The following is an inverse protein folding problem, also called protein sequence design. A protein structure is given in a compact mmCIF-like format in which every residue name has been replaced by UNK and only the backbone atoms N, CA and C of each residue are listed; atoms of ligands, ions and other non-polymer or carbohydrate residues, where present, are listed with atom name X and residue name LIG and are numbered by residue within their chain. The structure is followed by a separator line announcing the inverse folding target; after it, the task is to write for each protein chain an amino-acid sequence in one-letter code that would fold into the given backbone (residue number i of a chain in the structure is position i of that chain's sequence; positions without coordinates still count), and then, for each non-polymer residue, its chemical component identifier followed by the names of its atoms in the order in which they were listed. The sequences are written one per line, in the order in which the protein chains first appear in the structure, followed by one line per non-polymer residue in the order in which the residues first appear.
data_IF_957084188024
#
_entry.id   IF_957084188024
#
_cell.length_a   1.000
_cell.length_b   1.000
_cell.length_c   1.000
_cell.angle_alpha   90.00
_cell.angle_beta   90.00
_cell.angle_gamma   90.00
#
_symmetry.space_group_name_H-M   'P 1'
#
loop_
_entity.id
_entity.type
_entity.pdbx_description
1 polymer ?
#
# COMPACT_ATOMS: atom_id res chain seq x y z
N UNK A 1 5.21 12.60 -27.01
CA UNK A 1 4.77 11.35 -25.77
C UNK A 1 5.99 10.19 -26.19
N UNK A 2 6.98 10.26 -25.16
CA UNK A 2 7.89 9.16 -25.38
C UNK A 2 7.35 7.61 -24.88
N UNK A 3 7.13 6.79 -25.75
CA UNK A 3 7.00 5.70 -25.35
C UNK A 3 8.42 4.99 -25.21
N UNK A 4 8.21 4.78 -23.86
CA UNK A 4 10.09 3.15 -23.94
C UNK A 4 9.83 2.52 -24.49
N UNK A 5 11.10 1.48 -25.13
CA UNK A 5 11.16 0.87 -25.77
C UNK A 5 10.88 -0.49 -24.46
N UNK A 6 10.13 -1.00 -25.51
CA UNK A 6 8.93 -2.59 -25.19
C UNK A 6 10.26 -3.04 -24.35
N UNK A 7 11.39 -3.04 -24.54
CA UNK A 7 12.32 -3.92 -24.12
C UNK A 7 13.31 -3.32 -22.53
N UNK A 8 12.31 -2.13 -22.29
CA UNK A 8 13.34 -1.78 -20.64
C UNK A 8 12.07 -2.45 -19.85
N UNK A 9 13.16 -3.29 -18.72
CA UNK A 9 12.28 -3.79 -17.78
C UNK A 9 11.30 -2.59 -16.87
N UNK A 10 10.97 -2.95 -16.37
CA UNK A 10 9.62 -2.27 -15.44
C UNK A 10 9.64 -2.91 -14.17
N UNK A 11 9.33 -2.04 -13.02
CA UNK A 11 8.48 -2.78 -11.74
C UNK A 11 7.78 -1.68 -11.32
N UNK A 12 5.86 -2.16 -11.27
CA UNK A 12 4.97 -1.50 -11.25
C UNK A 12 4.28 -1.45 -9.70
N UNK A 13 4.23 -0.65 -9.36
CA UNK A 13 3.78 -0.15 -8.40
C UNK A 13 2.58 0.12 -7.91
N UNK A 14 1.26 -0.66 -7.58
CA UNK A 14 -0.21 -0.29 -7.70
C UNK A 14 -0.52 -0.03 -6.42
N UNK A 15 -1.59 0.86 -6.25
CA UNK A 15 -2.33 1.68 -5.31
C UNK A 15 -3.50 2.02 -5.71
N UNK A 16 -4.70 1.76 -5.20
CA UNK A 16 -6.08 2.71 -5.50
C UNK A 16 -5.92 4.17 -4.82
N UNK A 17 -5.34 4.56 -4.98
CA UNK A 17 -4.54 6.12 -4.12
C UNK A 17 -2.92 6.76 -4.18
N UNK A 18 -3.18 7.54 -3.35
CA UNK A 18 -1.80 7.86 -2.68
C UNK A 18 -1.02 7.12 -1.63
N UNK A 19 -1.68 5.92 -1.00
CA UNK A 19 -1.24 5.53 0.02
C UNK A 19 -0.24 4.92 -0.33
N UNK A 20 0.08 4.02 -1.53
CA UNK A 20 1.15 3.35 -1.59
C UNK A 20 2.87 4.50 -2.10
N UNK A 21 2.51 5.80 -1.87
CA UNK A 21 3.57 6.60 -1.91
C UNK A 21 4.33 6.20 -0.75
N UNK A 22 4.28 5.89 -0.21
CA UNK A 22 4.94 5.82 1.46
C UNK A 22 6.13 3.87 0.73
N UNK A 23 5.19 3.45 0.13
CA UNK A 23 6.14 1.67 -0.45
C UNK A 23 7.00 2.80 -1.49
N UNK A 24 6.71 3.42 -2.60
CA UNK A 24 7.06 4.00 -3.61
C UNK A 24 8.72 4.77 -3.28
N UNK A 25 8.36 5.70 -2.11
CA UNK A 25 9.46 6.51 -1.43
C UNK A 25 10.57 5.53 -1.15
N UNK A 26 10.35 4.20 -0.04
CA UNK A 26 11.55 3.47 0.14
C UNK A 26 11.84 2.65 -1.16
N UNK A 27 11.36 2.11 -2.39
CA UNK A 27 11.61 1.63 -3.87
C UNK A 27 12.37 2.43 -3.94
N UNK A 28 12.45 4.09 -4.34
CA UNK A 28 13.15 4.73 -4.72
C UNK A 28 14.62 4.78 -3.92
N UNK A 29 14.79 4.39 -2.48
CA UNK A 29 15.71 4.03 -2.25
C UNK A 29 16.59 3.70 -2.23
N UNK A 30 16.37 1.60 -2.60
CA UNK A 30 17.19 1.29 -3.21
C UNK A 30 17.49 1.11 -4.70
N UNK A 31 18.13 2.66 -4.92
CA UNK A 31 18.24 2.56 -6.69
C UNK A 31 18.56 1.60 -7.86
N UNK A 32 17.26 1.04 -7.73
CA UNK A 32 17.40 -0.01 -9.14
C UNK A 32 17.42 0.77 -10.42
N UNK A 33 17.67 -0.46 -11.29
CA UNK A 33 18.15 0.01 -12.34
C UNK A 33 17.13 -0.42 -13.08
N UNK A 34 16.14 -0.98 -12.89
CA UNK A 34 14.68 -0.52 -13.47
C UNK A 34 13.74 0.95 -13.77
N UNK A 35 13.49 0.51 -14.72
CA UNK A 35 12.02 1.57 -14.53
C UNK A 35 10.61 1.48 -13.87
N UNK A 36 10.23 2.97 -12.76
CA UNK A 36 9.05 2.28 -12.11
C UNK A 36 8.15 2.92 -12.60
N UNK A 37 7.26 2.08 -12.54
CA UNK A 37 6.14 2.75 -12.93
C UNK A 37 5.10 2.77 -11.51
N UNK A 38 4.69 4.19 -10.91
CA UNK A 38 3.23 3.82 -9.88
C UNK A 38 1.24 4.49 -10.68
N UNK A 39 1.18 3.25 -10.44
CA UNK A 39 0.05 3.20 -10.80
C UNK A 39 -1.29 3.37 -9.61
N UNK A 40 -2.14 4.55 -10.12
CA UNK A 40 -3.18 4.48 -9.05
C UNK A 40 -4.45 5.25 -9.79
N UNK A 41 -5.07 4.30 -9.36
CA UNK A 41 -6.88 3.76 -9.87
C UNK A 41 -7.90 4.82 -8.76
N UNK A 42 -7.11 6.02 -9.28
CA UNK A 42 -7.91 7.26 -7.92
C UNK A 42 -9.69 7.39 -8.39
N UNK A 43 -9.74 7.09 -9.75
CA UNK A 43 -11.15 6.92 -9.78
C UNK A 43 -12.09 6.09 -8.90
N UNK A 44 -11.63 5.35 -8.68
CA UNK A 44 -12.17 3.93 -7.96
C UNK A 44 -12.27 4.10 -6.27
N UNK A 45 -11.02 5.08 -6.30
CA UNK A 45 -10.78 5.49 -4.85
C UNK A 45 -12.07 5.67 -3.70
N UNK A 46 -12.39 5.36 -2.64
CA UNK A 46 -11.33 4.29 -2.04
C UNK A 46 -11.90 2.88 -2.26
N UNK A 47 -10.76 2.08 -2.51
CA UNK A 47 -11.12 0.51 -2.58
C UNK A 47 -11.81 -0.33 -1.38
N UNK A 48 -11.82 0.13 -0.51
CA UNK A 48 -12.42 -0.44 0.86
C UNK A 48 -13.78 -0.37 0.86
N UNK A 49 -14.66 0.73 -0.13
CA UNK A 49 -15.72 0.37 -0.36
C UNK A 49 -16.50 -0.15 -1.56
N UNK A 50 -15.90 -0.69 -2.37
CA UNK A 50 -16.33 -1.41 -3.42
C UNK A 50 -16.12 -2.92 -3.04
N UNK A 51 -16.58 -3.85 -4.42
CA UNK A 51 -17.32 -5.33 -3.97
C UNK A 51 -15.25 -5.95 -4.23
N UNK A 52 -15.61 -7.35 -3.83
CA UNK A 52 -14.65 -8.03 -4.41
C UNK A 52 -14.11 -8.01 -5.77
N UNK A 53 -15.52 -8.44 -6.34
CA UNK A 53 -14.85 -9.15 -8.25
C UNK A 53 -14.98 -7.72 -8.83
N UNK A 54 -15.62 -6.50 -8.40
CA UNK A 54 -15.33 -5.28 -9.15
C UNK A 54 -13.64 -5.24 -8.57
N UNK A 55 -13.28 -5.29 -7.37
CA UNK A 55 -11.89 -5.09 -7.32
C UNK A 55 -10.74 -6.18 -8.34
N UNK A 56 -10.97 -7.50 -7.81
CA UNK A 56 -10.11 -8.29 -8.49
C UNK A 56 -10.71 -7.71 -10.41
N UNK A 57 -11.72 -7.87 -10.81
CA UNK A 57 -11.80 -7.99 -12.06
C UNK A 57 -11.05 -6.35 -12.68
N UNK A 58 -11.28 -5.33 -12.05
CA UNK A 58 -10.59 -4.42 -12.07
C UNK A 58 -9.11 -4.07 -12.05
N UNK A 59 -8.23 -5.05 -10.79
CA UNK A 59 -7.11 -4.77 -10.71
C UNK A 59 -6.64 -5.93 -12.10
N UNK A 60 -7.26 -7.12 -12.10
CA UNK A 60 -6.75 -8.03 -13.53
C UNK A 60 -6.63 -7.38 -14.53
N UNK A 61 -7.52 -6.48 -14.94
CA UNK A 61 -7.62 -5.22 -16.41
C UNK A 61 -6.80 -4.31 -16.53
N UNK A 62 -6.17 -4.01 -15.16
CA UNK A 62 -4.63 -2.90 -15.19
C UNK A 62 -3.91 -3.63 -15.70
N UNK A 63 -3.72 -4.73 -14.90
CA UNK A 63 -2.40 -5.33 -15.04
C UNK A 63 -2.21 -6.37 -16.44
N UNK A 64 -3.11 -6.32 -17.19
CA UNK A 64 -3.72 -7.13 -18.09
C UNK A 64 -3.07 -6.29 -19.29
N UNK A 65 -3.36 -4.63 -19.13
CA UNK A 65 -3.38 -4.04 -20.02
C UNK A 65 -1.94 -3.40 -20.07
N UNK A 66 -1.27 -3.45 -18.82
CA UNK A 66 0.29 -2.79 -18.23
C UNK A 66 1.10 -3.79 -19.22
N UNK A 67 1.03 -5.38 -19.11
CA UNK A 67 1.62 -6.01 -19.51
C UNK A 67 1.58 -6.27 -20.71
N UNK A 68 0.79 -5.95 -21.51
CA UNK A 68 0.67 -5.94 -23.06
C UNK A 68 1.61 -4.56 -24.06
N UNK A 69 1.92 -3.23 -22.77
CA UNK A 69 2.62 -2.35 -22.81
C UNK A 69 4.18 -2.56 -22.55
N UNK A 70 4.53 -3.25 -21.73
CA UNK A 70 5.38 -3.09 -20.60
C UNK A 70 5.78 -4.61 -20.53
N UNK A 71 7.34 -4.62 -20.52
CA UNK A 71 8.02 -5.88 -19.67
C UNK A 71 7.82 -5.70 -18.51
N UNK A 72 7.08 -6.37 -17.63
CA UNK A 72 7.21 -5.84 -16.22
C UNK A 72 7.57 -7.40 -15.71
N UNK A 73 9.03 -7.10 -14.85
CA UNK A 73 9.90 -7.77 -14.08
C UNK A 73 9.49 -7.62 -13.13
N UNK A 74 8.83 -7.11 -12.01
CA UNK A 74 8.18 -7.64 -10.75
C UNK A 74 6.55 -6.41 -10.76
N UNK A 75 5.71 -6.79 -9.59
CA UNK A 75 4.54 -6.15 -9.39
C UNK A 75 4.83 -5.71 -7.57
N UNK A 76 4.65 -4.84 -7.48
CA UNK A 76 3.76 -4.99 -6.42
C UNK A 76 2.59 -4.20 -5.85
N UNK A 77 2.09 -4.78 -5.02
CA UNK A 77 0.33 -4.38 -4.98
C UNK A 77 0.65 -4.08 -3.55
N UNK A 78 0.26 -2.14 -3.66
CA UNK A 78 0.89 -1.34 -2.43
C UNK A 78 -0.32 -1.32 -1.22
N UNK A 79 -1.65 -1.51 -2.04
CA UNK A 79 -2.93 -1.35 -1.45
C UNK A 79 -3.24 -2.57 -0.87
N UNK A 80 -3.57 -2.66 0.62
CA UNK A 80 -3.95 -3.74 1.24
C UNK A 80 -5.47 -3.96 0.90
N UNK A 81 -6.16 -3.91 0.41
CA UNK A 81 -7.79 -3.96 -0.27
C UNK A 81 -7.72 -4.45 -1.42
N UNK A 82 -6.87 -4.32 -2.31
CA UNK A 82 -6.62 -5.11 -3.71
C UNK A 82 -5.51 -6.42 -3.37
N UNK A 83 -4.99 -6.05 -2.38
CA UNK A 83 -4.03 -7.26 -2.11
C UNK A 83 -5.02 -8.59 -1.58
N UNK A 84 -5.91 -7.90 -0.91
CA UNK A 84 -7.24 -8.73 0.27
C UNK A 84 -7.57 -9.98 -1.43
N UNK A 85 -8.13 -9.37 -2.42
CA UNK A 85 -9.14 -9.89 -3.39
C UNK A 85 -8.57 -10.31 -4.61
N UNK A 86 -7.86 -9.58 -5.01
CA UNK A 86 -6.65 -9.22 -6.20
C UNK A 86 -5.55 -10.40 -6.35
N UNK A 87 -5.01 -10.31 -4.93
CA UNK A 87 -3.47 -11.36 -5.43
C UNK A 87 -3.36 -12.38 -6.00
N UNK A 88 -4.17 -13.21 -5.85
CA UNK A 88 -3.95 -14.55 -5.76
C UNK A 88 -4.40 -14.91 -7.47
N UNK A 89 -5.73 -13.92 -7.90
CA UNK A 89 -6.13 -13.94 -9.40
C UNK A 89 -4.96 -13.30 -9.96
N UNK A 90 -4.16 -12.24 -9.69
CA UNK A 90 -2.85 -12.16 -10.54
C UNK A 90 -1.78 -13.00 -10.55
N UNK A 91 -1.50 -13.52 -9.69
CA UNK A 91 -0.53 -14.79 -9.10
C UNK A 91 -1.15 -15.73 -10.17
N UNK A 92 -2.18 -16.15 -10.55
CA UNK A 92 -2.39 -17.51 -11.49
C UNK A 92 -2.56 -16.68 -12.20
N UNK A 93 -2.66 -15.39 -12.87
CA UNK A 93 -2.85 -14.48 -14.59
C UNK A 93 -1.34 -14.53 -15.08
N UNK A 94 -0.52 -14.15 -14.15
CA UNK A 94 0.92 -13.49 -14.76
C UNK A 94 2.32 -14.63 -14.40
N UNK A 95 3.30 -14.12 -15.11
CA UNK A 95 4.30 -15.15 -14.78
C UNK A 95 5.49 -14.47 -13.64
N UNK A 96 5.44 -12.98 -13.68
CA UNK A 96 6.19 -12.02 -13.12
C UNK A 96 5.79 -12.38 -11.45
N UNK A 97 6.68 -11.86 -10.64
CA UNK A 97 6.65 -11.92 -9.44
C UNK A 97 5.70 -10.83 -8.62
N UNK A 98 4.33 -11.41 -7.63
CA UNK A 98 3.90 -10.07 -6.84
C UNK A 98 3.91 -9.86 -5.62
N UNK A 99 4.67 -9.25 -5.12
CA UNK A 99 4.50 -8.44 -3.96
C UNK A 99 3.54 -8.42 -3.59
N UNK A 100 2.67 -9.17 -2.58
CA UNK A 100 1.33 -7.88 -2.02
C UNK A 100 1.47 -7.63 -0.87
N UNK A 101 1.06 -6.34 -0.49
CA UNK A 101 1.15 -5.74 0.89
C UNK A 101 0.05 -6.35 1.71
N UNK A 102 -0.06 -7.44 3.25
CA UNK A 102 -0.60 -7.58 4.12
C UNK A 102 -0.26 -6.89 5.03
N UNK A 103 -1.32 -6.95 6.31
CA UNK A 103 -1.34 -6.39 7.30
C UNK A 103 -0.22 -7.05 8.58
N UNK A 104 0.34 -6.46 9.33
CA UNK A 104 1.67 -6.69 9.60
C UNK A 104 1.17 -7.58 11.20
N UNK A 105 0.39 -8.45 11.13
CA UNK A 105 -0.16 -9.05 12.45
C UNK A 105 1.13 -10.03 13.04
N UNK A 106 1.58 -10.65 11.87
CA UNK A 106 2.87 -12.02 12.61
C UNK A 106 3.72 -10.58 13.27
N UNK A 107 4.56 -9.81 12.88
CA UNK A 107 5.51 -8.68 13.07
C UNK A 107 4.66 -8.07 14.92
N UNK A 108 3.56 -7.74 14.66
CA UNK A 108 2.66 -7.24 15.78
C UNK A 108 2.92 -8.57 16.86
N UNK A 109 2.28 -9.90 16.70
CA UNK A 109 2.70 -10.64 17.58
C UNK A 109 3.30 -10.68 18.70
N UNK A 110 4.91 -10.98 17.56
CA UNK A 110 5.74 -10.04 18.21
C UNK A 110 6.44 -9.09 19.02
N UNK A 111 6.13 -8.60 19.08
CA UNK A 111 6.51 -6.82 19.62
C UNK A 111 5.50 -6.55 21.28
N UNK A 112 4.07 -7.08 20.78
CA UNK A 112 3.20 -6.95 21.81
C UNK A 112 3.76 -7.51 23.32
N UNK A 113 3.41 -7.07 24.11
CA UNK A 113 4.05 -7.13 25.58
C UNK A 113 2.79 -7.76 26.54
N UNK A 114 1.37 -7.36 25.90
CA UNK A 114 0.61 -7.66 27.16
C UNK A 114 -0.58 -8.16 26.37
N UNK A 115 -0.59 -8.74 24.82
CA UNK A 115 -1.16 -9.49 24.05
C UNK A 115 -2.18 -8.76 23.43
N UNK A 116 -2.07 -7.28 23.43
CA UNK A 116 -3.31 -6.74 23.19
C UNK A 116 -3.18 -6.17 22.00
N UNK A 117 -3.70 -6.25 20.95
CA UNK A 117 -3.47 -6.07 19.69
C UNK A 117 -4.28 -4.76 18.86
N UNK A 118 -4.13 -3.92 19.01
CA UNK A 118 -4.74 -3.42 17.60
C UNK A 118 -4.95 -3.41 16.55
N UNK A 119 -5.54 -3.46 15.18
CA UNK A 119 -5.74 -3.52 13.64
C UNK A 119 -6.49 -2.56 13.04
N UNK A 120 -6.13 -1.52 13.08
CA UNK A 120 -6.72 -0.45 12.25
C UNK A 120 -6.60 -0.63 10.35
N UNK A 121 -7.61 -0.68 10.25
CA UNK A 121 -7.71 -1.13 8.34
C UNK A 121 -9.16 -0.78 8.06
N UNK A 122 -9.07 -0.95 6.31
CA UNK A 122 -10.18 -0.41 5.56
C UNK A 122 -11.51 -1.80 5.62
N UNK A 123 -12.67 -1.27 5.94
CA UNK A 123 -14.31 -2.36 5.80
C UNK A 123 -13.77 -3.23 5.00
N UNK A 124 -13.47 -3.26 3.70
CA UNK A 124 -13.22 -4.24 2.60
C UNK A 124 -12.30 -5.01 2.57
N UNK A 125 -10.91 -4.30 3.67
CA UNK A 125 -9.77 -5.32 4.23
C UNK A 125 -10.40 -6.62 5.17
N UNK A 126 -10.68 -5.90 6.49
CA UNK A 126 -11.57 -6.73 7.55
C UNK A 126 -12.29 -7.76 7.03
N UNK A 127 -13.31 -7.27 6.41
CA UNK A 127 -14.23 -8.46 5.60
C UNK A 127 -13.64 -9.59 4.84
N UNK A 128 -12.47 -9.16 4.02
CA UNK A 128 -11.56 -10.51 3.34
C UNK A 128 -11.30 -11.74 3.79
N UNK A 129 -11.26 -12.31 3.14
CA UNK A 129 -11.23 -14.14 3.68
C UNK A 129 -9.63 -14.41 3.96
N UNK A 130 -8.99 -13.43 3.31
CA UNK A 130 -7.79 -13.49 3.28
C UNK A 130 -6.67 -12.50 4.15
N UNK A 131 -7.66 -12.22 5.06
CA UNK A 131 -7.19 -11.25 6.05
C UNK A 131 -7.77 -12.02 7.72
N UNK A 132 -9.49 -12.34 7.30
CA UNK A 132 -9.67 -13.79 8.41
C UNK A 132 -8.66 -14.84 8.73
N UNK A 133 -7.88 -15.25 7.58
CA UNK A 133 -7.14 -16.76 7.40
C UNK A 133 -5.92 -15.59 8.32
N UNK A 134 -5.44 -14.59 8.03
CA UNK A 134 -4.38 -14.21 8.53
C UNK A 134 -3.86 -14.26 10.06
N UNK A 135 -5.07 -13.64 10.25
CA UNK A 135 -6.04 -13.60 11.99
C UNK A 135 -5.88 -14.54 12.66
N UNK A 136 -6.71 -15.43 11.97
CA UNK A 136 -6.27 -17.03 12.79
C UNK A 136 -5.31 -17.53 12.54
N UNK A 137 -4.03 -17.28 11.40
CA UNK A 137 -3.00 -18.31 11.09
C UNK A 137 -2.06 -17.75 12.56
N UNK A 138 -1.96 -16.64 12.91
CA UNK A 138 -1.03 -15.75 13.78
C UNK A 138 -1.73 -15.23 15.33
N UNK A 139 -2.62 -15.34 15.96
CA UNK A 139 -3.03 -15.12 16.73
C UNK A 139 -3.54 -16.40 17.31
N UNK A 140 -3.68 -16.61 19.04
CA UNK A 140 -4.22 -17.69 19.64
C UNK A 140 -5.08 -17.10 20.76
N UNK A 141 -5.74 -18.14 21.71
CA UNK A 141 -6.75 -17.42 22.45
C UNK A 141 -5.97 -16.84 23.90
N UNK A 142 -4.78 -16.49 23.91
CA UNK A 142 -3.88 -15.57 24.73
C UNK A 142 -3.80 -14.02 24.34
N UNK A 143 -4.20 -13.95 22.79
CA UNK A 143 -4.17 -12.60 22.27
C UNK A 143 -5.33 -12.07 22.10
N UNK A 144 -5.68 -10.43 22.89
CA UNK A 144 -6.94 -10.08 22.61
C UNK A 144 -6.82 -9.03 21.22
N UNK A 145 -7.16 -9.22 20.22
CA UNK A 145 -7.02 -8.52 18.79
C UNK A 145 -8.95 -7.30 18.66
N UNK A 146 -8.25 -6.19 19.03
CA UNK A 146 -8.92 -5.06 18.60
C UNK A 146 -9.07 -4.88 17.10
N UNK A 147 -10.21 -4.91 16.35
CA UNK A 147 -10.05 -4.79 15.05
C UNK A 147 -11.46 -3.07 14.43
N UNK A 148 -10.39 -2.67 13.94
CA UNK A 148 -11.10 -1.13 14.14
C UNK A 148 -11.05 -0.71 12.58
N UNK A 149 -12.06 -0.18 12.08
CA UNK A 149 -12.63 0.13 11.24
C UNK A 149 -12.34 1.52 10.64
N UNK A 150 -11.36 2.13 10.10
CA UNK A 150 -10.79 3.36 9.51
C UNK A 150 -11.99 4.32 8.77
N UNK A 151 -13.33 4.36 8.79
CA UNK A 151 -14.16 4.86 7.82
C UNK A 151 -13.91 6.19 7.61
N UNK A 152 -13.94 6.50 6.73
CA UNK A 152 -13.51 8.26 5.98
C UNK A 152 -12.40 8.62 6.21
N UNK A 153 -11.03 7.45 6.95
CA UNK A 153 -9.69 7.90 6.77
C UNK A 153 -9.23 7.85 5.47
N UNK A 154 -9.40 7.08 4.35
CA UNK A 154 -8.84 7.03 3.18
C UNK A 154 -8.72 8.33 2.81
N UNK A 155 -10.31 8.92 2.44
CA UNK A 155 -10.81 10.26 2.07
C UNK A 155 -10.29 11.41 2.77
N UNK A 156 -10.13 11.28 3.50
CA UNK A 156 -9.47 12.73 4.74
C UNK A 156 -7.88 12.72 4.46
N UNK A 157 -6.95 11.16 3.71
CA UNK A 157 -5.72 11.28 4.11
C UNK A 157 -5.60 12.15 2.66
N UNK A 158 -6.49 11.49 1.74
CA UNK A 158 -6.04 11.67 0.13
C UNK A 158 -6.47 13.12 -0.24
N UNK A 159 -7.60 13.92 0.24
CA UNK A 159 -7.75 15.12 0.85
C UNK A 159 -6.63 16.11 1.20
N UNK A 160 -6.03 15.47 1.62
CA UNK A 160 -4.84 16.55 2.42
C UNK A 160 -5.46 17.51 2.29
N UNK A 161 -7.04 17.17 3.39
CA UNK A 161 -7.38 18.92 4.02
C UNK A 161 -6.49 19.56 4.66
N UNK A 162 -6.43 21.49 4.66
CA UNK A 162 -5.68 21.95 5.30
C UNK A 162 -5.85 21.91 6.98
N UNK A 163 -7.28 21.31 7.29
CA UNK A 163 -7.48 21.58 8.50
C UNK A 163 -7.46 20.34 9.29
N UNK A 164 -6.35 20.58 10.44
CA UNK A 164 -6.44 18.84 11.14
C UNK A 164 -7.73 18.94 11.49
N UNK A 165 -8.70 19.44 11.51
CA UNK A 165 -9.55 19.33 12.60
C UNK A 165 -10.79 18.18 12.19
N UNK A 166 -10.83 17.80 11.18
CA UNK A 166 -11.63 16.50 10.47
C UNK A 166 -11.16 15.20 10.66
N UNK A 167 -9.80 15.73 10.34
CA UNK A 167 -8.62 14.60 10.82
C UNK A 167 -8.74 13.75 12.15
N UNK A 168 -8.72 14.70 13.04
CA UNK A 168 -8.74 14.59 14.38
C UNK A 168 -10.23 14.15 15.11
N UNK A 169 -11.59 14.63 14.23
CA UNK A 169 -12.56 14.17 14.73
C UNK A 169 -12.73 12.29 14.10
N UNK A 170 -11.79 12.11 13.02
CA UNK A 170 -12.43 10.73 12.27
C UNK A 170 -11.13 9.93 13.36
N UNK A 171 -10.38 10.56 14.16
CA UNK A 171 -9.25 9.60 14.78
C UNK A 171 -9.30 9.25 16.40
N UNK A 172 -9.75 10.43 17.21
CA UNK A 172 -10.80 10.70 18.53
C UNK A 172 -11.53 9.12 18.94
N UNK A 173 -12.70 8.82 18.03
CA UNK A 173 -13.30 7.43 18.48
C UNK A 173 -12.50 6.25 18.05
N UNK A 174 -11.15 6.26 17.14
CA UNK A 174 -10.24 5.02 16.96
C UNK A 174 -9.68 4.84 18.07
N UNK A 175 -9.21 6.36 18.43
CA UNK A 175 -8.09 6.31 19.48
C UNK A 175 -8.52 5.71 20.99
N UNK A 176 -9.52 6.54 21.24
CA UNK A 176 -10.39 5.92 22.37
C UNK A 176 -10.81 4.69 22.42
N UNK A 177 -11.20 3.72 21.43
CA UNK A 177 -11.58 2.13 21.60
C UNK A 177 -10.13 1.31 21.57
N UNK A 178 -8.85 2.23 21.11
CA UNK A 178 -7.48 1.58 21.33
C UNK A 178 -7.36 1.71 22.70
N UNK A 179 -7.49 2.76 23.53
CA UNK A 179 -7.44 3.32 25.06
C UNK A 179 -7.63 2.36 26.03
N UNK A 180 -9.26 2.08 25.32
CA UNK A 180 -9.90 1.27 26.34
C UNK A 180 -10.01 -0.14 26.44
N UNK A 181 -9.24 -0.62 24.98
CA UNK A 181 -9.14 -2.17 24.88
C UNK A 181 -7.41 -2.30 25.92
N UNK A 182 -6.50 -1.18 25.90
CA UNK A 182 -5.57 -0.86 26.40
C UNK A 182 -4.64 -1.75 25.14
N UNK A 183 -4.78 -1.60 24.37
CA UNK A 183 -3.68 -2.11 23.33
C UNK A 183 -2.22 -1.76 23.41
N UNK A 184 -1.03 -2.24 23.35
CA UNK A 184 -0.03 -1.78 23.20
C UNK A 184 0.73 -1.53 21.47
N UNK A 185 0.08 -2.53 20.89
CA UNK A 185 0.62 -2.67 19.78
C UNK A 185 -0.71 -2.31 18.68
N UNK A 186 -0.44 -1.44 17.82
CA UNK A 186 -1.10 -0.70 16.92
C UNK A 186 -0.69 -1.70 15.02
N UNK A 187 -1.65 -2.31 14.62
CA UNK A 187 -1.47 -2.49 12.89
C UNK A 187 -2.13 -1.72 11.75
N UNK A 188 -1.02 -1.01 11.20
CA UNK A 188 -1.96 -0.23 10.53
C UNK A 188 -1.99 -1.28 9.05
N UNK A 189 -3.18 -1.53 8.92
CA UNK A 189 -3.55 -2.57 7.88
C UNK A 189 -4.17 -1.98 6.44
N UNK A 190 -3.90 -0.34 6.06
CA UNK A 190 -4.15 0.32 4.46
C UNK A 190 -2.80 0.91 4.20
N UNK A 191 -2.41 1.13 3.24
CA UNK A 191 -1.40 2.14 2.52
C UNK A 191 -1.31 3.56 2.84
N UNK A 192 -2.31 3.99 3.07
CA UNK A 192 -2.56 5.38 3.85
C UNK A 192 -2.07 5.77 4.92
N UNK A 193 -2.07 4.62 5.66
CA UNK A 193 -2.22 4.83 7.04
C UNK A 193 -0.73 5.51 7.74
N UNK A 194 0.08 4.76 6.95
CA UNK A 194 1.22 5.09 7.68
C UNK A 194 1.82 6.73 6.85
N UNK A 195 0.99 6.93 6.24
CA UNK A 195 1.11 9.04 5.80
C UNK A 195 0.80 9.72 6.81
N UNK A 196 0.07 9.38 8.20
CA UNK A 196 -0.08 9.80 9.18
C UNK A 196 0.48 9.15 10.68
N UNK A 197 1.04 8.19 10.23
CA UNK A 197 2.10 7.43 11.39
C UNK A 197 2.72 8.30 12.45
N UNK A 198 2.86 9.56 12.25
CA UNK A 198 3.69 10.58 13.16
C UNK A 198 2.15 11.50 13.88
N UNK A 199 1.23 11.41 13.23
CA UNK A 199 0.25 12.43 13.96
C UNK A 199 -0.05 11.06 15.17
N UNK A 200 -0.33 10.17 14.28
CA UNK A 200 -0.62 8.82 15.18
C UNK A 200 0.06 8.29 16.55
N UNK A 201 1.30 8.77 16.07
CA UNK A 201 2.23 8.22 17.03
C UNK A 201 2.08 9.56 18.38
N UNK A 202 2.00 10.48 18.07
CA UNK A 202 1.92 11.55 18.81
C UNK A 202 1.08 11.61 19.79
N UNK A 203 -0.11 10.84 19.24
CA UNK A 203 -1.84 11.06 20.24
C UNK A 203 -1.86 9.29 20.95
N UNK A 204 -0.71 8.46 20.38
CA UNK A 204 -0.65 7.17 21.25
C UNK A 204 0.49 7.11 21.59
N UNK A 205 1.51 7.89 22.15
CA UNK A 205 2.99 8.03 22.30
C UNK A 205 3.33 6.25 23.06
N UNK A 206 2.88 5.48 23.88
CA UNK A 206 3.07 4.58 24.66
C UNK A 206 2.67 3.37 23.64
N UNK A 207 1.94 2.92 22.44
CA UNK A 207 1.51 2.15 21.37
C UNK A 207 2.37 2.03 20.48
N UNK A 208 3.25 0.90 19.93
CA UNK A 208 3.92 0.40 19.53
C UNK A 208 3.38 0.49 18.05
N UNK A 209 3.43 1.36 16.76
CA UNK A 209 2.77 1.20 16.00
C UNK A 209 4.00 0.58 14.91
N UNK A 210 2.80 -0.90 14.27
CA UNK A 210 3.29 -1.90 13.49
C UNK A 210 3.06 -0.99 11.62
N UNK A 211 3.71 -1.11 10.70
CA UNK A 211 3.67 -1.35 9.26
C UNK A 211 4.15 -2.29 8.91
N UNK A 212 4.05 -2.61 7.45
CA UNK A 212 4.80 -3.44 6.43
C UNK A 212 5.67 -3.48 5.51
N UNK A 213 5.89 -1.92 5.20
CA UNK A 213 7.06 -0.96 4.24
C UNK A 213 8.26 -1.98 4.17
N UNK A 214 8.84 -2.39 5.27
CA UNK A 214 10.30 -2.80 5.22
C UNK A 214 10.15 -4.44 4.74
N UNK A 215 9.05 -5.04 5.37
CA UNK A 215 8.60 -6.54 4.84
C UNK A 215 8.42 -6.77 3.18
N UNK A 216 7.42 -5.97 3.02
CA UNK A 216 7.72 -5.55 1.05
C UNK A 216 8.92 -5.24 0.60
N UNK A 217 9.55 -4.69 0.90
CA UNK A 217 10.92 -4.20 0.27
C UNK A 217 11.64 -5.05 0.56
N UNK A 218 11.86 -5.56 1.56
CA UNK A 218 12.61 -7.24 1.71
C UNK A 218 12.29 -8.40 0.50
N UNK A 219 11.00 -8.40 0.57
CA UNK A 219 10.67 -9.47 -0.65
C UNK A 219 11.03 -8.81 -1.47
N UNK A 220 10.49 -7.72 -2.50
CA UNK A 220 11.20 -7.46 -3.52
C UNK A 220 12.31 -7.31 -4.14
N UNK A 221 13.81 -7.14 -3.05
CA UNK A 221 14.79 -6.53 -3.40
C UNK A 221 15.13 -8.34 -3.39
N UNK A 222 15.03 -8.98 -2.81
CA UNK A 222 14.94 -10.73 -3.02
C UNK A 222 14.39 -11.34 -4.39
N UNK A 223 13.78 -10.96 -4.90
CA UNK A 223 13.11 -10.98 -6.07
C UNK A 223 14.20 -10.65 -7.15
N UNK A 224 14.34 -9.13 -7.12
CA UNK A 224 15.22 -8.40 -7.68
C UNK A 224 16.58 -9.42 -7.96
N UNK A 225 17.16 -9.15 -7.05
CA UNK A 225 18.65 -10.18 -6.56
C UNK A 225 18.76 -11.18 -7.42
N UNK A 226 17.37 -11.93 -7.22
CA UNK A 226 17.37 -13.80 -8.15
C UNK A 226 17.53 -13.18 -9.49
N UNK A 227 16.34 -12.19 -9.76
CA UNK A 227 16.17 -11.95 -11.79
C UNK A 227 18.38 -11.59 -11.72
N UNK A 228 18.18 -10.58 -11.52
CA UNK A 228 19.33 -9.66 -11.73
C UNK A 228 20.62 -9.59 -10.83
N UNK A 229 21.41 -10.67 -10.54
CA UNK A 229 22.31 -10.98 -9.18
C UNK A 229 23.79 -9.98 -9.24
N UNK A 230 23.75 -9.55 -10.72
CA UNK A 230 24.35 -8.09 -10.94
C UNK A 230 24.09 -6.63 -11.43
N UNK A 231 23.28 -6.77 -11.12
CA UNK A 231 22.69 -5.35 -11.45
C UNK A 231 23.42 -4.59 -10.41
N UNK A 232 23.39 -3.58 -11.10
CA UNK A 232 24.69 -1.97 -10.98
C UNK A 232 23.56 -1.01 -10.37
N UNK A 233 23.35 -0.45 -9.16
CA UNK A 233 22.98 0.52 -8.53
C UNK A 233 22.92 1.47 -9.35
N UNK A 234 21.79 2.11 -9.74
CA UNK A 234 21.65 3.21 -10.87
C UNK A 234 21.03 4.19 -9.81
N UNK A 235 21.44 5.34 -10.32
CA UNK A 235 20.24 6.57 -9.98
C UNK A 235 19.21 6.25 -10.73
N UNK A 236 17.79 6.56 -9.81
CA UNK A 236 15.91 5.79 -10.11
C UNK A 236 15.86 7.17 -11.59
N UNK A 237 15.76 6.18 -12.52
CA UNK A 237 15.03 7.17 -13.87
C UNK A 237 14.12 7.74 -13.10
N UNK A 238 13.62 9.08 -14.01
CA UNK A 238 12.18 9.34 -13.88
C UNK A 238 11.51 8.38 -13.69
N UNK A 239 10.66 8.77 -12.61
CA UNK A 239 9.06 7.72 -12.20
C UNK A 239 8.09 7.98 -13.56
N UNK A 240 7.01 6.81 -13.61
CA UNK A 240 6.18 7.12 -14.70
C UNK A 240 4.76 6.92 -13.98
N UNK A 241 4.13 7.90 -13.76
CA UNK A 241 2.59 8.02 -12.98
C UNK A 241 1.69 8.13 -13.47
N UNK A 242 0.98 6.91 -13.73
CA UNK A 242 -0.25 6.41 -14.31
C UNK A 242 -1.51 6.73 -12.95
N UNK A 243 -2.48 7.84 -13.32
CA UNK A 243 -3.66 8.12 -12.72
C UNK A 243 -5.33 7.54 -13.68
N UNK A 244 -5.97 6.91 -12.84
CA UNK A 244 -6.85 6.42 -13.76
C UNK A 244 -8.21 7.79 -14.08
N UNK A 245 -7.75 8.84 -12.82
CA UNK A 245 -8.67 10.16 -12.98
C UNK A 245 -7.58 11.40 -13.28
N UNK A 246 -7.84 11.96 -14.24
CA UNK A 246 -6.93 13.03 -13.99
C UNK A 246 -7.25 14.14 -13.27
N UNK A 247 -5.94 14.61 -12.55
CA UNK A 247 -6.24 15.67 -12.12
C UNK A 247 -4.62 16.22 -11.51
N UNK A 248 -4.90 17.45 -12.21
CA UNK A 248 -3.99 18.90 -11.65
C UNK A 248 -3.09 18.32 -10.19
N UNK A 249 -3.33 18.27 -9.61
CA UNK A 249 -3.15 18.45 -8.13
C UNK A 249 -2.67 17.24 -7.48
N UNK A 250 -2.63 16.19 -8.28
CA UNK A 250 -2.18 14.69 -8.25
C UNK A 250 -0.46 14.53 -8.20
N UNK A 251 -0.23 15.10 -8.96
CA UNK A 251 0.89 14.84 -9.54
C UNK A 251 1.93 15.70 -8.29
N UNK A 252 1.56 16.97 -8.22
CA UNK A 252 2.38 17.70 -6.94
C UNK A 252 2.18 17.07 -5.51
N UNK A 253 1.24 16.30 -5.08
CA UNK A 253 1.12 15.68 -4.05
C UNK A 253 2.03 14.67 -3.78
N UNK A 254 2.07 13.77 -4.66
CA UNK A 254 2.93 12.52 -4.97
C UNK A 254 4.58 12.95 -4.96
N UNK A 255 5.19 14.09 -5.55
CA UNK A 255 6.17 14.83 -5.13
C UNK A 255 6.53 15.56 -3.97
N UNK A 256 6.03 15.51 -3.44
CA UNK A 256 5.93 16.44 -2.18
C UNK A 256 5.93 14.83 -0.85
N UNK A 257 5.01 14.28 -1.08
CA UNK A 257 5.05 12.71 -0.24
C UNK A 257 6.30 12.07 -0.47
N UNK A 258 6.56 11.65 -1.72
CA UNK A 258 7.92 11.06 -2.13
C UNK A 258 8.91 11.90 -1.50
N UNK A 259 9.57 12.92 -2.09
CA UNK A 259 10.30 14.18 -2.13
C UNK A 259 10.96 13.87 -3.45
N UNK A 260 10.58 12.89 -3.88
CA UNK A 260 11.30 12.96 -5.63
C UNK A 260 10.47 13.66 -6.55
N UNK A 261 11.39 14.52 -7.18
CA UNK A 261 10.97 15.35 -8.45
C UNK A 261 10.55 14.87 -9.64
N UNK A 262 11.61 13.41 -9.53
CA UNK A 262 11.81 13.27 -11.57
C UNK A 262 10.76 12.14 -11.75
N UNK A 263 9.15 12.85 -11.21
CA UNK A 263 8.23 11.61 -11.83
C UNK A 263 7.42 12.59 -12.62
N UNK A 264 7.50 11.51 -13.72
CA UNK A 264 6.54 12.07 -15.08
C UNK A 264 5.08 11.26 -15.47
N UNK A 265 4.02 12.29 -15.51
CA UNK A 265 2.80 11.77 -15.82
C UNK A 265 3.20 10.78 -17.11
N UNK A 266 2.44 9.84 -17.16
CA UNK A 266 2.34 8.81 -18.49
C UNK A 266 0.48 8.69 -18.24
N UNK A 267 -0.25 8.39 -19.73
CA UNK A 267 -0.87 8.19 -19.59
C UNK A 267 -1.83 6.90 -19.33
N UNK A 268 -3.05 7.13 -18.48
CA UNK A 268 -3.38 5.67 -18.02
C UNK A 268 -4.39 4.85 -19.39
N UNK A 269 -3.31 3.39 -18.61
CA UNK A 269 -3.52 2.41 -19.73
C UNK A 269 -4.71 1.78 -19.64
N UNK A 270 -5.90 2.02 -20.08
CA UNK A 270 -7.72 1.40 -19.85
C UNK A 270 -7.34 -0.14 -20.49
#
# INVERSE_FOLDING_TARGET
MKFMAQDTPVIIIFDSGLGGTSILKEIISLNLSQQLIYVADNLNLPYGLQTKDFIENRVCDIFSSLNQHYSIEAAVIACNTATAYAANALRDKFNFPIVAMEPGIKPAISLTKNNKIGILATEGTIKSSRFISLVDRFTSDQHKICIIPGVGLVEEIENQSTSDKKLDAILLPIINELLQEEVDTLVLGCTHYPLIKNKLQKLLPDIQIVDTTEAVLKVLAGYIDQINPQGTKQDTKAILFMMSKNEETYLSKIKKLTGFSKIEQAKFIK
#
